data_IF_059495878200
#
_entry.id   IF_059495878200
#
_cell.length_a   1.000
_cell.length_b   1.000
_cell.length_c   1.000
_cell.angle_alpha   90.00
_cell.angle_beta   90.00
_cell.angle_gamma   90.00
#
_symmetry.space_group_name_H-M   'P 1'
#
loop_
_entity.id
_entity.type
_entity.pdbx_description
1 polymer ?
#
# COMPACT_ATOMS: atom_id res chain seq x y z
N UNK A 1 -9.08 12.88 15.39
CA UNK A 1 -8.04 12.37 15.03
C UNK A 1 -7.92 11.68 13.72
N UNK A 2 -8.88 11.85 12.42
CA UNK A 2 -8.65 10.66 11.72
C UNK A 2 -7.05 10.25 10.92
N UNK A 3 -7.33 8.96 11.64
CA UNK A 3 -5.90 8.16 10.64
C UNK A 3 -6.10 7.69 9.95
N UNK A 4 -5.46 7.22 8.47
CA UNK A 4 -5.57 6.84 7.53
C UNK A 4 -5.17 5.40 8.26
N UNK A 5 -4.70 4.67 8.86
CA UNK A 5 -3.47 3.44 9.34
C UNK A 5 -3.63 3.26 10.86
N UNK A 6 -3.80 1.88 11.06
CA UNK A 6 -3.65 1.82 12.68
C UNK A 6 -2.49 1.07 12.78
N UNK A 7 -2.06 0.31 13.86
CA UNK A 7 -1.14 -0.38 14.39
C UNK A 7 -1.44 -0.89 15.90
N UNK A 8 -1.69 -2.54 15.65
CA UNK A 8 -1.86 -3.17 17.40
C UNK A 8 -1.68 -4.38 17.34
N UNK A 9 -1.37 -5.06 18.83
CA UNK A 9 -1.33 -6.41 18.71
C UNK A 9 -2.68 -7.01 18.60
N UNK A 10 -3.12 -8.13 17.98
CA UNK A 10 -4.31 -8.61 18.12
C UNK A 10 -5.01 -9.04 19.47
N UNK A 11 -6.06 -8.78 19.77
CA UNK A 11 -6.48 -8.70 20.88
C UNK A 11 -7.42 -10.52 20.80
N UNK A 12 -7.17 -10.91 19.80
CA UNK A 12 -7.81 -12.26 19.62
C UNK A 12 -7.81 -12.60 18.19
N UNK A 13 -7.32 -14.17 17.97
CA UNK A 13 -7.46 -14.97 16.28
C UNK A 13 -8.86 -14.65 16.13
N UNK A 14 -9.29 -13.65 15.90
CA UNK A 14 -10.85 -13.58 14.97
C UNK A 14 -10.58 -12.66 13.79
N UNK A 15 -9.46 -11.74 13.99
CA UNK A 15 -9.36 -10.98 12.36
C UNK A 15 -8.82 -12.20 11.22
N UNK A 16 -9.28 -11.46 10.23
CA UNK A 16 -8.50 -12.28 8.73
C UNK A 16 -7.81 -11.47 8.20
N UNK A 17 -6.14 -11.59 7.91
CA UNK A 17 -5.43 -10.97 6.92
C UNK A 17 -6.09 -10.61 5.42
N UNK A 18 -6.53 -8.90 5.17
CA UNK A 18 -6.79 -9.08 3.70
C UNK A 18 -6.14 -9.08 3.06
N UNK A 19 -4.88 -9.36 2.88
CA UNK A 19 -3.97 -9.29 1.98
C UNK A 19 -3.64 -10.73 1.46
N UNK A 20 -3.60 -11.86 2.50
CA UNK A 20 -3.36 -13.27 2.06
C UNK A 20 -4.33 -14.23 3.01
N UNK A 21 -5.54 -14.05 3.46
CA UNK A 21 -7.04 -14.41 3.31
C UNK A 21 -6.52 -15.56 4.72
N UNK A 22 -6.07 -15.08 5.55
CA UNK A 22 -5.34 -16.35 6.76
C UNK A 22 -5.63 -15.42 8.16
N UNK A 23 -5.91 -16.97 8.87
CA UNK A 23 -6.10 -15.80 10.11
C UNK A 23 -4.96 -15.56 10.84
N UNK A 24 -4.75 -13.91 11.56
CA UNK A 24 -3.77 -13.25 12.47
C UNK A 24 -4.30 -13.96 14.02
N UNK A 25 -3.16 -14.27 14.50
CA UNK A 25 -3.11 -14.75 15.51
C UNK A 25 -2.95 -13.78 17.18
N UNK A 26 -3.77 -14.51 17.87
CA UNK A 26 -3.93 -13.39 19.38
C UNK A 26 -1.80 -13.25 19.58
N UNK A 27 -1.84 -11.49 19.72
CA UNK A 27 -0.90 -10.95 20.36
C UNK A 27 0.16 -10.83 18.78
N UNK A 28 -0.28 -11.32 17.56
CA UNK A 28 0.60 -10.63 16.80
C UNK A 28 0.47 -9.06 16.28
N UNK A 29 1.41 -8.64 15.77
CA UNK A 29 1.55 -7.71 15.57
C UNK A 29 0.57 -7.77 13.70
N UNK A 30 -0.85 -6.75 14.22
CA UNK A 30 -1.64 -6.20 13.05
C UNK A 30 -1.41 -4.59 12.73
N UNK A 31 -1.42 -4.49 11.26
CA UNK A 31 -1.69 -3.07 11.17
C UNK A 31 -2.94 -3.55 10.24
N UNK A 32 -3.53 -2.30 10.46
CA UNK A 32 -4.95 -1.84 9.32
C UNK A 32 -4.95 -0.79 8.48
N UNK A 33 -6.18 -0.79 7.79
CA UNK A 33 -6.37 0.37 6.57
C UNK A 33 -8.00 1.16 7.52
N UNK A 34 -7.86 2.16 7.38
CA UNK A 34 -9.39 2.55 8.18
C UNK A 34 -10.19 2.92 6.84
N UNK A 35 -11.68 2.34 6.31
CA UNK A 35 -11.76 3.01 4.89
C UNK A 35 -13.59 2.66 4.91
N UNK A 36 -13.77 3.82 4.49
CA UNK A 36 -15.18 4.35 4.91
C UNK A 36 -16.09 2.91 4.65
N UNK A 37 -16.99 2.77 5.54
CA UNK A 37 -18.00 1.66 5.17
C UNK A 37 -18.77 1.52 4.43
N UNK A 38 -19.61 0.93 3.14
CA UNK A 38 -20.47 1.36 2.36
C UNK A 38 -22.23 1.01 2.93
N UNK A 39 -22.27 0.58 3.96
CA UNK A 39 -23.30 -0.33 4.80
C UNK A 39 -23.54 0.80 6.28
N UNK A 40 -22.93 1.69 6.44
CA UNK A 40 -23.19 2.83 7.80
C UNK A 40 -22.05 3.46 7.20
N UNK A 41 -22.26 4.59 7.97
CA UNK A 41 -21.88 6.04 8.08
C UNK A 41 -20.97 5.96 9.19
N UNK A 42 -19.22 5.32 8.64
CA UNK A 42 -18.20 4.90 9.90
C UNK A 42 -17.09 4.14 9.00
N UNK A 43 -16.27 4.08 9.99
CA UNK A 43 -15.07 3.68 9.28
C UNK A 43 -14.99 2.15 9.65
N UNK A 44 -14.57 1.37 9.00
CA UNK A 44 -14.32 -0.08 9.35
C UNK A 44 -12.49 -0.14 9.19
N UNK A 45 -12.28 -1.38 9.73
CA UNK A 45 -10.66 -1.43 9.90
C UNK A 45 -10.69 -3.11 8.98
N UNK A 46 -9.71 -2.79 8.11
CA UNK A 46 -9.53 -3.93 7.50
C UNK A 46 -8.05 -4.10 7.72
N UNK A 47 -7.48 -5.31 8.77
CA UNK A 47 -6.58 -6.04 9.01
C UNK A 47 -5.76 -6.80 7.93
N UNK A 48 -4.70 -6.65 8.17
CA UNK A 48 -3.29 -7.13 7.39
C UNK A 48 -2.18 -8.03 8.59
N UNK A 49 -1.63 -8.92 8.18
CA UNK A 49 -0.19 -8.96 8.97
C UNK A 49 0.67 -7.67 8.39
N UNK A 50 1.72 -7.64 9.22
CA UNK A 50 2.97 -6.63 9.04
C UNK A 50 3.22 -6.41 7.34
N UNK A 51 4.11 -7.89 7.14
CA UNK A 51 4.43 -8.24 5.85
C UNK A 51 3.42 -8.14 4.61
N UNK A 52 2.26 -8.34 4.85
CA UNK A 52 0.97 -8.49 3.99
C UNK A 52 0.29 -6.63 3.36
N UNK A 53 0.61 -6.01 4.52
CA UNK A 53 0.02 -4.47 4.53
C UNK A 53 1.43 -4.02 3.41
N UNK A 54 2.55 -3.41 4.07
CA UNK A 54 3.20 -3.17 3.11
C UNK A 54 3.47 -3.59 1.67
N UNK A 55 3.05 -4.86 1.33
CA UNK A 55 2.39 -5.06 -0.13
C UNK A 55 1.81 -4.30 -0.64
N UNK A 56 0.76 -4.00 -0.23
CA UNK A 56 -0.81 -3.35 -0.99
C UNK A 56 -0.43 -2.00 -0.47
N UNK A 57 -0.17 -1.56 0.66
CA UNK A 57 -0.45 -0.24 1.03
C UNK A 57 1.40 0.74 1.36
N UNK A 58 0.92 1.94 1.71
CA UNK A 58 2.10 2.66 1.14
C UNK A 58 1.77 3.85 2.36
N UNK A 59 1.63 3.95 3.66
CA UNK A 59 1.82 4.53 4.41
C UNK A 59 3.34 5.57 4.02
N UNK A 60 2.96 7.39 4.21
CA UNK A 60 4.38 7.67 3.96
C UNK A 60 4.80 8.86 5.04
N UNK A 61 3.99 8.45 6.08
CA UNK A 61 4.85 8.72 7.61
C UNK A 61 4.53 7.54 8.59
N UNK A 62 5.19 7.33 9.48
CA UNK A 62 4.80 7.21 10.96
C UNK A 62 3.52 7.42 11.41
N UNK A 63 3.32 8.55 11.12
CA UNK A 63 2.58 9.53 11.87
C UNK A 63 1.02 9.27 11.32
N UNK A 64 1.17 8.87 10.38
CA UNK A 64 -0.35 8.26 9.57
C UNK A 64 -1.12 6.89 10.25
N UNK A 65 0.03 6.51 10.84
CA UNK A 65 -0.40 5.14 11.54
C UNK A 65 -0.97 5.47 13.11
N UNK A 66 -1.94 4.95 13.78
CA UNK A 66 -2.71 5.17 14.84
C UNK A 66 -1.84 4.42 16.07
N UNK A 67 -1.68 4.44 17.27
CA UNK A 67 -1.09 3.70 17.79
C UNK A 67 0.56 2.88 17.79
N UNK A 68 0.95 3.70 17.05
CA UNK A 68 2.45 3.52 16.53
C UNK A 68 3.50 3.62 17.73
N UNK A 69 3.28 4.75 18.88
CA UNK A 69 3.89 4.93 19.77
C UNK A 69 3.50 4.07 20.92
N UNK A 70 2.60 3.28 20.73
CA UNK A 70 2.16 2.38 21.96
C UNK A 70 2.56 0.81 21.75
N UNK A 71 3.50 0.51 20.33
CA UNK A 71 4.17 -0.72 19.92
C UNK A 71 5.39 -0.51 20.62
N UNK A 72 6.02 -1.85 20.94
CA UNK A 72 7.62 -2.38 21.09
C UNK A 72 8.48 -1.59 20.15
N UNK A 73 9.27 -1.32 20.86
CA UNK A 73 10.44 -0.07 20.24
C UNK A 73 10.88 -0.90 18.96
N UNK A 74 11.31 -2.53 19.22
CA UNK A 74 11.85 -3.32 18.05
C UNK A 74 10.95 -3.30 16.68
N UNK A 75 9.54 -3.00 17.07
CA UNK A 75 8.42 -2.97 15.85
C UNK A 75 8.18 -1.65 15.48
N UNK A 76 8.47 -0.52 16.47
CA UNK A 76 8.54 0.49 15.60
C UNK A 76 9.47 0.62 14.77
N UNK A 77 10.65 -0.01 14.90
CA UNK A 77 11.99 0.19 14.01
C UNK A 77 11.52 -0.73 13.15
N UNK A 78 10.82 -1.89 13.02
CA UNK A 78 10.31 -2.57 11.93
C UNK A 78 9.86 -1.84 10.79
N UNK A 79 8.81 -1.43 11.59
CA UNK A 79 7.45 -0.28 10.57
C UNK A 79 8.06 0.96 9.86
N UNK A 80 9.51 1.75 11.16
CA UNK A 80 10.44 2.95 10.21
C UNK A 80 10.48 2.53 9.34
N UNK A 81 11.50 1.07 9.26
CA UNK A 81 12.40 0.87 8.14
C UNK A 81 11.47 0.63 6.82
N UNK A 82 10.00 -0.01 6.63
CA UNK A 82 8.76 -0.14 5.67
C UNK A 82 8.85 1.10 5.31
N UNK A 83 8.20 1.68 6.06
CA UNK A 83 7.73 3.29 5.74
C UNK A 83 8.69 3.74 5.06
N UNK A 84 9.82 3.81 5.33
CA UNK A 84 10.74 5.05 4.36
C UNK A 84 11.54 4.28 3.09
N UNK A 85 11.50 2.96 2.87
CA UNK A 85 11.02 2.04 1.74
C UNK A 85 9.90 2.60 0.62
N UNK A 86 8.65 2.39 1.31
CA UNK A 86 7.68 2.89 0.29
C UNK A 86 7.30 4.05 -0.40
N UNK A 87 8.31 4.96 0.50
CA UNK A 87 8.08 6.85 0.06
C UNK A 87 9.35 6.56 -0.83
N UNK A 88 10.11 6.20 -1.34
CA UNK A 88 11.42 6.77 -2.77
C UNK A 88 10.64 6.17 -3.71
N UNK A 89 9.28 6.81 -4.22
CA UNK A 89 9.12 6.29 -5.84
C UNK A 89 9.44 7.55 -7.09
N UNK A 90 10.02 8.02 -5.84
CA UNK A 90 10.25 9.72 -6.66
C UNK A 90 11.92 10.34 -6.51
N UNK A 91 12.87 9.73 -6.58
CA UNK A 91 14.20 10.43 -6.64
C UNK A 91 15.22 10.22 -8.32
N UNK A 92 15.39 11.67 -8.80
CA UNK A 92 16.01 11.16 -10.11
C UNK A 92 17.38 10.38 -9.23
N UNK A 93 18.30 10.03 -10.33
CA UNK A 93 19.69 9.27 -9.80
C UNK A 93 20.44 10.46 -9.98
N UNK A 94 20.28 10.76 -8.13
CA UNK A 94 21.62 11.71 -7.65
C UNK A 94 22.81 10.83 -7.68
N UNK A 95 23.67 11.20 -8.28
CA UNK A 95 25.36 10.23 -8.55
C UNK A 95 25.94 10.52 -7.33
N UNK A 96 25.89 9.41 -6.44
CA UNK A 96 25.84 9.32 -5.41
C UNK A 96 26.13 7.58 -5.00
N UNK A 97 26.46 7.42 -4.05
CA UNK A 97 27.16 5.69 -3.56
C UNK A 97 25.83 5.12 -3.32
N UNK A 98 25.66 4.27 -4.53
CA UNK A 98 24.48 3.08 -4.76
C UNK A 98 24.41 2.27 -3.40
N UNK A 99 23.50 2.70 -2.63
CA UNK A 99 23.47 1.51 -1.59
C UNK A 99 22.66 0.10 -2.01
N UNK A 100 23.02 -0.80 -1.57
CA UNK A 100 22.44 -2.52 -1.41
C UNK A 100 21.27 -2.70 -1.69
N UNK A 101 20.14 -1.46 -1.10
CA UNK A 101 18.41 -1.31 -0.96
C UNK A 101 18.03 -0.83 -2.01
N UNK A 102 18.78 -0.25 -3.17
CA UNK A 102 18.16 1.15 -3.27
C UNK A 102 17.29 0.37 -5.16
N UNK A 103 18.42 -0.59 -5.98
CA UNK A 103 17.49 -1.43 -6.69
C UNK A 103 16.42 -2.84 -6.32
N UNK A 104 16.42 -2.81 -5.44
CA UNK A 104 14.82 -3.54 -4.70
C UNK A 104 13.72 -2.89 -4.95
N UNK A 105 14.19 -1.87 -4.34
CA UNK A 105 13.32 -0.63 -4.28
C UNK A 105 12.59 -0.38 -5.71
N UNK A 106 13.96 0.29 -6.29
CA UNK A 106 13.20 0.49 -8.04
C UNK A 106 12.34 -0.55 -8.44
N UNK A 107 12.66 -1.63 -8.22
CA UNK A 107 12.08 -2.63 -9.08
C UNK A 107 10.36 -2.61 -8.43
N UNK A 108 10.51 -2.49 -7.05
CA UNK A 108 9.19 -3.01 -6.22
C UNK A 108 8.40 -1.40 -6.95
N UNK A 109 8.88 -0.48 -6.90
CA UNK A 109 8.35 0.52 -7.43
C UNK A 109 7.81 0.35 -8.79
N UNK A 110 8.89 0.15 -9.88
CA UNK A 110 8.45 -0.28 -11.41
C UNK A 110 7.28 -1.42 -11.50
N UNK A 111 6.78 -1.77 -10.71
CA UNK A 111 5.58 -3.14 -10.61
C UNK A 111 4.38 -2.09 -10.34
N UNK A 112 4.38 -1.02 -9.93
CA UNK A 112 3.22 -0.17 -10.46
C UNK A 112 2.90 0.05 -11.26
N UNK A 113 3.47 0.49 -12.27
CA UNK A 113 3.80 0.55 -13.98
C UNK A 113 3.37 -0.19 -14.37
N UNK A 114 2.72 -0.80 -15.69
CA UNK A 114 2.59 -1.74 -16.73
C UNK A 114 2.67 -0.85 -18.17
N UNK A 115 3.36 -1.60 -19.03
CA UNK A 115 3.32 -1.33 -20.82
C UNK A 115 2.70 -2.87 -20.92
N UNK A 116 1.90 -2.72 -21.80
CA UNK A 116 1.60 -3.27 -22.87
C UNK A 116 0.63 -3.27 -23.87
N UNK A 117 0.35 -3.46 -25.03
CA UNK A 117 -0.42 -3.44 -25.65
C UNK A 117 -1.98 -3.80 -25.38
N UNK A 118 -2.60 -3.12 -25.44
CA UNK A 118 -4.07 -2.83 -25.32
C UNK A 118 -4.87 -3.95 -26.30
N UNK A 119 -5.38 -4.97 -25.24
CA UNK A 119 -6.16 -6.34 -25.59
C UNK A 119 -7.25 -5.80 -26.60
N UNK A 120 -8.04 -4.70 -26.02
CA UNK A 120 -9.24 -4.28 -26.14
C UNK A 120 -9.27 -2.72 -26.35
N UNK A 121 -10.36 -1.84 -27.76
CA UNK A 121 -10.73 -0.90 -27.76
C UNK A 121 -11.64 -0.47 -26.49
N UNK A 122 -11.54 -0.96 -25.75
CA UNK A 122 -12.16 -0.61 -24.04
C UNK A 122 -11.72 0.54 -23.10
N UNK A 123 -10.62 0.58 -23.08
CA UNK A 123 -9.64 1.33 -22.02
C UNK A 123 -9.89 2.87 -22.94
N UNK A 124 -9.55 3.72 -22.13
CA UNK A 124 -9.47 5.40 -22.40
C UNK A 124 -8.57 6.18 -21.40
N UNK A 125 -7.44 6.72 -22.26
CA UNK A 125 -6.21 7.25 -21.67
C UNK A 125 -7.08 8.20 -20.14
N UNK A 126 -6.56 8.21 -19.01
CA UNK A 126 -6.72 9.01 -17.66
C UNK A 126 -6.43 10.22 -18.17
N UNK A 127 -5.70 11.09 -19.07
CA UNK A 127 -5.16 12.52 -18.81
C UNK A 127 -5.57 12.92 -20.53
N UNK A 128 -6.00 12.42 -21.74
CA UNK A 128 -6.62 13.00 -22.42
C UNK A 128 -8.43 12.19 -22.48
N UNK A 129 -8.73 11.49 -22.24
CA UNK A 129 -10.27 11.06 -22.18
C UNK A 129 -10.21 10.55 -23.53
N UNK A 130 -9.26 10.37 -24.21
CA UNK A 130 -9.70 9.77 -25.61
C UNK A 130 -9.60 8.26 -25.52
N UNK A 131 -10.39 7.16 -26.19
CA UNK A 131 -10.27 5.82 -26.47
C UNK A 131 -8.87 5.45 -26.76
N UNK A 132 -8.05 4.55 -26.26
CA UNK A 132 -6.91 3.60 -26.84
C UNK A 132 -7.42 2.38 -27.61
N UNK A 133 -7.47 2.70 -28.74
CA UNK A 133 -7.91 1.08 -29.61
C UNK A 133 -6.90 0.07 -29.26
N UNK A 134 -7.38 -0.96 -29.80
CA UNK A 134 -6.75 -2.25 -29.71
C UNK A 134 -5.29 -2.40 -30.68
N UNK A 135 -4.34 -2.78 -29.79
CA UNK A 135 -2.82 -3.16 -30.45
C UNK A 135 -2.39 -1.69 -30.39
N UNK A 136 -2.57 -0.50 -29.41
CA UNK A 136 -2.34 0.53 -29.34
C UNK A 136 -1.33 0.27 -27.80
N UNK A 137 0.07 0.83 -27.76
CA UNK A 137 0.72 0.52 -26.63
C UNK A 137 0.35 1.79 -25.70
N UNK A 138 0.16 0.98 -24.44
CA UNK A 138 -0.90 1.81 -23.16
C UNK A 138 0.16 1.35 -22.40
N UNK A 139 -0.32 2.83 -20.77
CA UNK A 139 0.74 2.94 -20.02
C UNK A 139 -0.32 2.70 -18.54
N UNK A 140 -0.45 1.89 -17.77
CA UNK A 140 -0.85 1.78 -16.54
C UNK A 140 -0.39 2.33 -15.92
N UNK A 141 -0.51 2.95 -14.97
CA UNK A 141 -0.14 3.50 -13.13
C UNK A 141 -1.32 2.79 -11.80
N UNK A 142 -0.88 1.82 -11.16
CA UNK A 142 -1.59 1.44 -10.11
C UNK A 142 -1.60 2.07 -8.79
N UNK A 143 -2.94 3.46 -8.52
CA UNK A 143 -2.77 3.99 -7.38
C UNK A 143 -3.20 3.32 -6.26
N UNK A 144 -2.00 3.34 -4.86
CA UNK A 144 -2.46 3.33 -3.98
C UNK A 144 -2.86 4.16 -3.37
N UNK A 145 -2.80 5.09 -3.28
CA UNK A 145 -2.84 6.55 -2.40
C UNK A 145 -4.68 6.62 -2.29
N UNK A 146 -5.18 6.58 -3.37
CA UNK A 146 -6.29 7.10 -3.31
C UNK A 146 -7.67 6.48 -2.41
N UNK A 147 -8.52 6.91 -2.20
CA UNK A 147 -9.40 5.97 -0.94
C UNK A 147 -10.15 4.74 -1.62
N UNK A 148 -9.90 4.50 -3.41
CA UNK A 148 -10.70 3.56 -3.93
C UNK A 148 -9.48 2.41 -3.81
N UNK A 149 -7.74 2.96 -4.10
CA UNK A 149 -7.04 2.22 -4.34
C UNK A 149 -6.48 1.83 -2.69
N UNK A 150 -6.70 2.45 -1.54
CA UNK A 150 -6.79 2.06 -0.80
C UNK A 150 -7.46 1.04 -0.08
N UNK A 151 -8.79 1.11 -0.83
CA UNK A 151 -10.19 -0.07 0.27
C UNK A 151 -9.92 -1.23 -1.22
N UNK A 152 -9.41 -0.94 -1.74
CA UNK A 152 -9.28 -2.24 -3.37
C UNK A 152 -8.05 -2.60 -3.40
N UNK A 153 -7.17 -2.26 -2.60
CA UNK A 153 -5.88 -2.54 -2.76
C UNK A 153 -4.71 -2.16 -4.00
N UNK A 154 -5.40 -1.10 -4.54
CA UNK A 154 -4.84 -0.86 -6.29
C UNK A 154 -6.04 -1.33 -7.57
#
# INVERSE_FOLDING_TARGET
>A
MDFPYRAEYAKSSRSGCKGCRTTIQQGDLRLAVMVQSPMFDGKVTQWYHMKCFFKKQRPKTTDDIEHFESLRVSDQDNIKSQVGVSSIAIVPDKKGKKRAGDAALKNAALKDFKIEYSKSGRATCRGCEQKILKDEIRISKKDFDTEVGKKYEG
#
